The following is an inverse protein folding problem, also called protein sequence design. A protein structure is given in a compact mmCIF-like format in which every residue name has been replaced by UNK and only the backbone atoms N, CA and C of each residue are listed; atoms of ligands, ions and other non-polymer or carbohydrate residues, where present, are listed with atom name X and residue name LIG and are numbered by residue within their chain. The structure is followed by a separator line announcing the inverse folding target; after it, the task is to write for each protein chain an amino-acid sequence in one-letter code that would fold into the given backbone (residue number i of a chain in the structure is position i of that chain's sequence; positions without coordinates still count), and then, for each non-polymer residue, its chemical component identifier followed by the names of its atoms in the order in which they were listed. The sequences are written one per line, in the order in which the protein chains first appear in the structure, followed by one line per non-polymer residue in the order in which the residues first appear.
data_IF_883651159126
#
_entry.id   IF_883651159126
#
_cell.length_a   1.000
_cell.length_b   1.000
_cell.length_c   1.000
_cell.angle_alpha   90.00
_cell.angle_beta   90.00
_cell.angle_gamma   90.00
#
_symmetry.space_group_name_H-M   'P 1'
#
loop_
_entity.id
_entity.type
_entity.pdbx_description
1 polymer ?
#
# COMPACT_ATOMS: atom_id res chain seq x y z
N UNK A 1 6.30 -28.35 -22.41
CA UNK A 1 6.07 -27.26 -22.79
C UNK A 1 5.70 -25.76 -22.40
N UNK A 2 6.01 -24.85 -23.46
CA UNK A 2 6.33 -23.46 -23.57
C UNK A 2 5.32 -22.95 -22.81
N UNK A 3 5.81 -22.18 -21.91
CA UNK A 3 4.78 -21.37 -20.86
C UNK A 3 5.00 -20.07 -21.50
N UNK A 4 3.44 -19.44 -21.95
CA UNK A 4 3.51 -18.43 -22.14
C UNK A 4 3.41 -17.33 -21.04
N UNK A 5 4.77 -16.54 -20.73
CA UNK A 5 4.75 -15.79 -19.66
C UNK A 5 4.01 -14.44 -19.92
N UNK A 6 3.51 -14.35 -21.07
CA UNK A 6 2.67 -12.87 -21.31
C UNK A 6 1.22 -13.26 -20.61
N UNK A 7 1.00 -14.59 -20.41
CA UNK A 7 -0.80 -14.64 -19.97
C UNK A 7 -0.69 -14.85 -18.60
N UNK A 8 0.08 -14.72 -17.52
CA UNK A 8 0.65 -14.80 -16.25
C UNK A 8 1.10 -13.88 -15.46
N UNK A 9 0.23 -13.64 -14.44
CA UNK A 9 0.66 -12.90 -13.29
C UNK A 9 1.92 -13.11 -12.75
N UNK A 10 2.56 -11.97 -12.83
CA UNK A 10 3.85 -11.20 -12.11
C UNK A 10 4.35 -12.21 -10.88
N UNK A 11 2.53 -12.00 -10.24
CA UNK A 11 3.14 -12.01 -8.34
C UNK A 11 2.54 -13.45 -8.14
N UNK A 12 1.33 -14.11 -8.65
CA UNK A 12 0.91 -15.45 -8.23
C UNK A 12 0.58 -16.40 -9.32
N UNK A 13 1.44 -16.29 -10.39
CA UNK A 13 1.03 -17.07 -11.45
C UNK A 13 -0.14 -17.33 -12.37
N UNK A 14 -1.74 -16.43 -12.00
CA UNK A 14 -2.70 -16.85 -12.68
C UNK A 14 -2.89 -16.25 -13.68
N UNK A 15 -3.54 -17.37 -14.55
CA UNK A 15 -3.63 -16.74 -16.18
C UNK A 15 -5.05 -16.28 -16.73
N UNK A 16 -6.07 -16.42 -14.85
CA UNK A 16 -7.70 -16.49 -15.40
C UNK A 16 -7.94 -15.36 -15.31
N UNK A 17 -7.66 -14.00 -15.34
CA UNK A 17 -7.42 -12.98 -15.19
C UNK A 17 -7.37 -12.27 -15.88
N UNK A 18 -7.89 -10.57 -15.90
CA UNK A 18 -7.29 -9.66 -16.58
C UNK A 18 -5.93 -9.21 -15.84
N UNK A 19 -5.00 -8.90 -16.85
CA UNK A 19 -3.63 -8.63 -16.68
C UNK A 19 -3.70 -7.28 -16.97
N UNK A 20 -2.90 -6.62 -16.63
CA UNK A 20 -2.42 -4.97 -16.50
C UNK A 20 -1.32 -4.77 -16.38
N UNK A 21 -0.52 -3.95 -17.01
CA UNK A 21 0.79 -3.62 -17.18
C UNK A 21 1.80 -2.88 -15.85
N UNK A 22 2.68 -3.63 -15.52
CA UNK A 22 3.22 -2.69 -14.29
C UNK A 22 3.94 -1.88 -14.99
N UNK A 23 4.17 -1.45 -15.99
CA UNK A 23 4.81 -0.18 -16.98
C UNK A 23 3.96 0.27 -17.66
N UNK A 24 3.07 1.45 -17.28
CA UNK A 24 1.63 2.41 -18.41
C UNK A 24 2.68 2.78 -19.17
N UNK A 25 2.13 2.67 -20.54
CA UNK A 25 2.65 3.68 -21.81
C UNK A 25 2.31 5.40 -21.44
N UNK A 26 1.45 5.62 -20.46
CA UNK A 26 0.56 6.67 -20.25
C UNK A 26 0.96 8.01 -19.31
N UNK A 27 2.24 7.34 -18.65
CA UNK A 27 2.91 8.38 -17.48
C UNK A 27 3.35 9.71 -18.51
N UNK A 28 2.61 10.81 -18.87
CA UNK A 28 3.65 11.84 -19.50
C UNK A 28 4.57 12.35 -18.91
N UNK A 29 5.57 12.03 -17.77
CA UNK A 29 6.88 12.14 -17.45
C UNK A 29 7.53 10.84 -17.28
N UNK A 30 8.41 10.65 -18.37
CA UNK A 30 9.72 9.55 -18.63
C UNK A 30 10.51 9.63 -17.71
N UNK A 31 10.28 10.99 -16.78
CA UNK A 31 11.37 10.36 -15.28
C UNK A 31 10.88 10.44 -14.21
N UNK A 32 9.78 9.23 -14.07
CA UNK A 32 9.08 8.99 -12.60
C UNK A 32 9.20 7.48 -12.59
N UNK A 33 9.88 6.76 -11.39
CA UNK A 33 9.67 5.11 -12.17
C UNK A 33 8.18 4.84 -11.48
N UNK A 34 7.80 3.56 -12.01
CA UNK A 34 6.84 3.24 -12.37
C UNK A 34 6.20 3.19 -10.66
N UNK A 35 5.25 3.49 -10.53
CA UNK A 35 4.67 3.38 -8.64
C UNK A 35 4.64 2.62 -8.53
N UNK A 36 3.80 1.38 -9.21
CA UNK A 36 3.47 0.31 -8.83
C UNK A 36 4.97 -0.89 -8.54
N UNK A 37 5.91 -0.62 -9.44
CA UNK A 37 7.34 -1.75 -9.72
C UNK A 37 7.68 -1.09 -8.16
N UNK A 38 7.62 0.19 -7.82
CA UNK A 38 8.31 0.54 -6.43
C UNK A 38 7.52 -0.28 -5.21
N UNK A 39 6.39 -0.40 -5.11
CA UNK A 39 5.49 -0.71 -4.22
C UNK A 39 5.26 -2.12 -4.11
N UNK A 40 5.77 -2.83 -5.19
CA UNK A 40 6.39 -4.23 -5.04
C UNK A 40 7.02 -4.70 -4.67
N UNK A 41 8.30 -3.92 -5.21
CA UNK A 41 9.79 -3.87 -4.29
C UNK A 41 9.49 -3.57 -2.40
N UNK A 42 9.32 -2.49 -2.26
CA UNK A 42 9.01 -2.30 -0.97
C UNK A 42 8.31 -3.31 -0.14
N UNK A 43 6.81 -3.57 -0.67
CA UNK A 43 6.36 -4.65 0.19
C UNK A 43 5.96 -5.98 0.07
N UNK A 44 7.26 -6.51 -1.34
CA UNK A 44 7.14 -8.26 -0.94
C UNK A 44 8.96 -8.57 -1.93
N UNK A 45 9.58 -7.30 -1.79
CA UNK A 45 11.08 -7.65 -2.09
C UNK A 45 11.06 -8.59 -3.45
N UNK A 46 10.32 -8.24 -4.39
CA UNK A 46 10.53 -8.48 -5.83
C UNK A 46 10.88 -7.39 -6.58
N UNK A 47 12.35 -7.37 -7.22
CA UNK A 47 12.30 -6.06 -8.02
C UNK A 47 12.01 -6.96 -9.85
N UNK A 48 11.40 -5.78 -9.96
CA UNK A 48 10.69 -5.83 -11.41
C UNK A 48 11.45 -4.83 -12.76
N UNK A 49 11.86 -5.29 -13.44
CA UNK A 49 12.36 -4.11 -14.50
C UNK A 49 11.61 -4.59 -15.57
N UNK A 50 11.57 -3.23 -16.77
CA UNK A 50 10.78 -3.23 -17.79
C UNK A 50 11.58 -4.30 -19.10
N UNK A 51 12.54 -4.74 -18.84
CA UNK A 51 13.44 -5.22 -19.62
C UNK A 51 13.63 -7.07 -19.08
N UNK A 52 12.85 -7.00 -17.80
CA UNK A 52 12.73 -8.57 -17.79
C UNK A 52 12.62 -9.42 -18.70
N UNK A 53 12.86 -10.73 -18.56
CA UNK A 53 12.23 -12.45 -19.51
C UNK A 53 11.49 -12.85 -18.54
N UNK A 54 10.21 -11.86 -17.77
CA UNK A 54 9.90 -12.73 -16.79
C UNK A 54 8.22 -11.76 -16.96
N UNK A 55 7.21 -12.04 -16.69
CA UNK A 55 5.54 -11.41 -16.85
C UNK A 55 6.01 -10.10 -16.47
N UNK A 56 5.63 -9.14 -17.11
CA UNK A 56 5.79 -7.72 -16.50
C UNK A 56 4.03 -7.28 -16.21
N UNK A 57 3.40 -7.83 -16.23
CA UNK A 57 1.84 -8.25 -16.07
C UNK A 57 1.50 -8.38 -14.67
N UNK A 58 0.90 -8.17 -14.09
CA UNK A 58 0.03 -7.77 -12.58
C UNK A 58 -1.31 -8.19 -12.93
N UNK A 59 -2.39 -9.58 -11.99
CA UNK A 59 -3.82 -9.37 -12.09
C UNK A 59 -4.30 -8.30 -11.15
N UNK A 60 -5.37 -7.78 -10.89
CA UNK A 60 -6.60 -7.06 -10.35
C UNK A 60 -6.05 -7.47 -8.50
N UNK A 61 -6.18 -8.55 -8.63
CA UNK A 61 -5.67 -8.83 -7.35
C UNK A 61 -5.00 -8.49 -6.65
N UNK A 62 -3.49 -8.66 -7.27
CA UNK A 62 -2.22 -8.57 -6.60
C UNK A 62 -1.92 -7.17 -6.56
N UNK A 63 -2.23 -6.61 -7.96
CA UNK A 63 -2.20 -5.17 -7.50
C UNK A 63 -2.91 -4.38 -6.40
N UNK A 64 -4.39 -4.98 -6.01
CA UNK A 64 -4.96 -4.32 -4.73
C UNK A 64 -4.15 -4.94 -3.61
N UNK A 65 -3.79 -5.98 -3.50
CA UNK A 65 -2.81 -6.32 -2.45
C UNK A 65 -1.98 -5.85 -2.13
N UNK A 66 -1.12 -5.36 -3.41
CA UNK A 66 0.25 -4.56 -3.25
C UNK A 66 0.04 -3.03 -2.96
N UNK A 67 -1.41 -2.43 -3.59
CA UNK A 67 -1.76 -0.78 -2.83
C UNK A 67 -2.17 -1.12 -1.34
N UNK A 68 -2.95 -1.90 -0.84
CA UNK A 68 -3.29 -2.01 0.40
C UNK A 68 -2.30 -2.63 1.05
N UNK A 69 -1.14 -3.21 1.14
CA UNK A 69 -0.15 -3.42 1.99
C UNK A 69 0.83 -2.33 1.71
N UNK A 70 0.96 -1.38 0.77
CA UNK A 70 2.04 -0.02 0.89
C UNK A 70 1.14 0.99 1.98
N UNK A 71 0.02 1.02 2.05
CA UNK A 71 -0.81 2.03 2.50
C UNK A 71 -0.55 1.39 4.41
N UNK A 72 -0.49 -0.12 4.38
CA UNK A 72 -0.56 -0.31 5.69
C UNK A 72 0.61 -0.53 6.27
N UNK A 73 1.90 -0.50 5.24
CA UNK A 73 2.80 -0.43 5.95
C UNK A 73 3.64 0.94 6.18
N UNK A 74 2.89 1.94 5.59
CA UNK A 74 2.95 3.54 5.56
C UNK A 74 1.82 4.03 7.07
N UNK A 75 1.03 3.37 7.69
CA UNK A 75 0.53 3.38 8.75
C UNK A 75 1.61 2.99 10.09
N UNK A 76 1.88 1.78 9.93
CA UNK A 76 2.76 1.14 10.84
C UNK A 76 4.32 1.80 11.16
N UNK A 77 5.42 2.52 10.08
CA UNK A 77 6.11 3.62 9.97
C UNK A 77 5.58 4.76 10.68
N UNK A 78 4.73 5.04 10.41
CA UNK A 78 4.00 6.45 11.16
C UNK A 78 3.92 6.21 12.33
N UNK A 79 3.13 4.95 12.78
CA UNK A 79 3.00 4.43 14.23
C UNK A 79 4.30 4.50 14.88
N UNK A 80 4.90 3.06 14.67
CA UNK A 80 6.56 3.39 14.95
C UNK A 80 7.14 5.08 15.39
N UNK A 81 7.47 5.13 14.39
CA UNK A 81 8.07 6.73 14.76
C UNK A 81 7.57 7.85 15.66
N UNK A 82 6.25 7.36 15.67
CA UNK A 82 5.38 8.27 16.62
C UNK A 82 5.90 8.02 18.60
N UNK A 83 5.71 6.46 17.92
CA UNK A 83 5.90 5.45 19.37
C UNK A 83 7.38 5.79 19.94
N UNK A 84 8.81 5.60 19.00
CA UNK A 84 9.91 6.07 19.22
C UNK A 84 10.12 7.69 19.71
N UNK A 85 9.26 8.31 19.21
CA UNK A 85 9.49 9.62 19.18
C UNK A 85 8.40 10.25 20.84
N UNK A 86 8.18 9.54 21.54
CA UNK A 86 7.33 9.66 22.41
C UNK A 86 8.41 8.85 23.85
N UNK A 87 8.54 8.01 23.46
CA UNK A 87 10.17 7.10 24.31
C UNK A 87 11.18 7.97 24.72
N UNK A 88 11.56 8.65 23.34
CA UNK A 88 12.34 9.65 23.54
C UNK A 88 12.42 10.27 24.43
N UNK A 89 11.37 10.97 24.89
CA UNK A 89 10.68 12.46 25.46
C UNK A 89 10.27 12.33 26.83
N UNK A 90 10.42 11.34 27.20
CA UNK A 90 10.47 11.23 28.76
C UNK A 90 11.77 11.84 29.52
N UNK A 91 11.39 13.07 29.48
CA UNK A 91 11.80 13.83 30.76
C UNK A 91 10.62 15.32 30.65
N UNK A 92 9.94 16.09 29.73
CA UNK A 92 9.15 16.75 30.25
C UNK A 92 7.77 16.67 28.97
N UNK A 93 6.47 16.81 29.06
CA UNK A 93 5.84 17.77 28.47
C UNK A 93 4.61 16.69 27.04
N UNK A 94 4.13 15.32 28.30
CA UNK A 94 2.67 15.40 27.78
C UNK A 94 1.86 16.06 27.75
N UNK A 95 0.95 16.77 26.50
CA UNK A 95 0.02 17.19 26.14
C UNK A 95 -1.05 16.26 26.67
N UNK A 96 -1.72 16.66 27.10
CA UNK A 96 -3.38 16.17 27.07
C UNK A 96 -3.89 15.90 26.26
N UNK A 97 -4.40 14.76 25.44
CA UNK A 97 -5.20 14.58 24.37
C UNK A 97 -6.53 14.89 24.77
N UNK A 98 -7.04 16.09 24.75
CA UNK A 98 -8.41 16.37 25.21
C UNK A 98 -9.50 15.91 24.00
N UNK A 99 -10.11 14.35 24.64
CA UNK A 99 -10.80 13.48 24.17
C UNK A 99 -12.53 14.55 24.33
N UNK A 100 -12.93 14.87 23.12
CA UNK A 100 -14.26 15.74 23.29
C UNK A 100 -14.96 14.82 23.55
N UNK A 101 -15.54 14.90 24.62
CA UNK A 101 -17.13 13.88 25.26
C UNK A 101 -18.06 14.15 24.73
N UNK A 102 -18.79 12.76 24.15
CA UNK A 102 -20.17 12.72 23.54
C UNK A 102 -20.78 14.02 23.99
N UNK A 103 -21.49 14.43 23.02
CA UNK A 103 -22.66 15.34 23.66
C UNK A 103 -23.86 14.77 24.41
N UNK A 104 -24.16 15.12 25.42
CA UNK A 104 -25.26 14.47 26.31
C UNK A 104 -26.63 14.40 25.94
N UNK A 105 -27.20 13.32 25.07
CA UNK A 105 -28.76 13.56 24.63
C UNK A 105 -29.22 13.85 26.18
N UNK A 106 -30.21 15.48 25.48
CA UNK A 106 -31.27 15.45 26.41
C UNK A 106 -32.12 15.23 26.52
N UNK A 107 -32.61 14.02 27.60
CA UNK A 107 -33.61 13.71 27.59
C UNK A 107 -34.61 14.28 27.92
N UNK A 108 -35.93 14.44 27.16
CA UNK A 108 -37.17 14.47 27.36
C UNK A 108 -38.37 14.30 26.48
N UNK A 109 -38.99 13.52 26.34
CA UNK A 109 -40.44 13.17 26.72
C UNK A 109 -40.97 12.28 27.63
N UNK A 110 -41.87 13.03 28.47
CA UNK A 110 -42.83 12.71 29.25
C UNK A 110 -43.66 12.06 29.08
N UNK A 111 -44.26 11.22 29.95
CA UNK A 111 -45.42 10.30 30.30
C UNK A 111 -46.30 10.37 28.79
#
# INVERSE_FOLDING_TARGET
MNVNYDRVCRLCLSSRCELLPIFPTTSSDESDPPVLALKIKDCVSVQISENDDLPTNVCRKCMDNVNNWHIFKAVCERSQNKLLSLTNKDSSQLEELNIKSEPQSDGAYDD
#
